data_IF_953822627031
#
_entry.id   IF_953822627031
#
_cell.length_a   1.000
_cell.length_b   1.000
_cell.length_c   1.000
_cell.angle_alpha   90.00
_cell.angle_beta   90.00
_cell.angle_gamma   90.00
#
_symmetry.space_group_name_H-M   'P 1'
#
loop_
_entity.id
_entity.type
_entity.pdbx_description
1 polymer ?
#
# COMPACT_ATOMS: atom_id res chain seq x y z
N UNK A 1 44.95 -24.00 -24.37
CA UNK A 1 44.09 -25.00 -23.88
C UNK A 1 43.85 -25.10 -22.51
N UNK A 2 44.71 -25.47 -21.95
CA UNK A 2 44.62 -25.05 -20.42
C UNK A 2 43.75 -24.05 -19.44
N UNK A 3 44.47 -23.00 -20.08
CA UNK A 3 43.78 -21.57 -19.55
C UNK A 3 42.65 -21.35 -19.71
N UNK A 4 42.12 -21.97 -21.09
CA UNK A 4 40.76 -21.68 -21.41
C UNK A 4 39.69 -22.62 -20.97
N UNK A 5 40.21 -23.79 -20.13
CA UNK A 5 39.15 -25.03 -19.52
C UNK A 5 39.15 -24.02 -17.84
N UNK A 6 40.53 -23.50 -17.64
CA UNK A 6 40.42 -22.79 -16.44
C UNK A 6 39.37 -21.47 -16.26
N UNK A 7 39.63 -20.57 -17.12
CA UNK A 7 38.63 -19.52 -17.20
C UNK A 7 36.86 -20.05 -17.52
N UNK A 8 36.65 -21.04 -17.74
CA UNK A 8 35.48 -21.68 -18.22
C UNK A 8 35.19 -22.29 -16.87
N UNK A 9 35.98 -22.80 -16.30
CA UNK A 9 35.49 -23.90 -15.22
C UNK A 9 35.06 -22.37 -13.63
N UNK A 10 35.73 -21.39 -13.69
CA UNK A 10 36.23 -20.08 -13.52
C UNK A 10 34.57 -19.55 -13.31
N UNK A 11 34.70 -19.35 -14.97
CA UNK A 11 33.21 -18.84 -15.12
C UNK A 11 31.75 -19.46 -14.50
N UNK A 12 31.83 -20.79 -14.83
CA UNK A 12 31.00 -21.79 -14.21
C UNK A 12 30.51 -21.33 -12.90
N UNK A 13 31.49 -21.85 -12.02
CA UNK A 13 31.74 -21.84 -10.45
C UNK A 13 30.81 -19.87 -10.13
N UNK A 14 31.75 -19.06 -10.66
CA UNK A 14 30.64 -17.99 -10.29
C UNK A 14 29.38 -17.30 -10.58
N UNK A 15 29.22 -18.05 -12.07
CA UNK A 15 27.89 -18.21 -12.11
C UNK A 15 26.75 -19.05 -11.27
N UNK A 16 27.53 -20.01 -11.27
CA UNK A 16 26.82 -21.15 -10.11
C UNK A 16 26.57 -20.34 -8.81
N UNK A 17 28.06 -19.47 -7.74
CA UNK A 17 27.17 -18.92 -6.73
C UNK A 17 26.59 -17.37 -7.31
N UNK A 18 26.64 -16.87 -7.91
CA UNK A 18 25.70 -16.12 -8.09
C UNK A 18 24.44 -16.52 -8.05
N UNK A 19 23.99 -17.46 -8.87
CA UNK A 19 22.95 -17.64 -9.61
C UNK A 19 22.40 -18.47 -7.83
N UNK A 20 23.17 -19.60 -6.71
CA UNK A 20 22.79 -19.18 -5.82
C UNK A 20 22.78 -18.34 -4.69
N UNK A 21 23.33 -17.15 -5.06
CA UNK A 21 23.12 -16.20 -3.87
C UNK A 21 21.75 -15.70 -4.65
N UNK A 22 21.65 -15.31 -5.67
CA UNK A 22 20.38 -14.74 -5.86
C UNK A 22 18.95 -15.70 -5.82
N UNK A 23 19.16 -16.84 -5.62
CA UNK A 23 18.31 -17.38 -4.97
C UNK A 23 17.70 -17.48 -3.81
N UNK A 24 18.81 -16.84 -2.81
CA UNK A 24 18.75 -17.00 -1.41
C UNK A 24 18.03 -15.46 -1.34
N UNK A 25 18.75 -14.21 -1.93
CA UNK A 25 18.70 -13.07 -1.83
C UNK A 25 16.97 -12.57 -2.32
N UNK A 26 16.01 -13.60 -3.33
CA UNK A 26 15.25 -13.18 -3.81
C UNK A 26 14.19 -14.56 -2.85
N UNK A 27 14.56 -14.72 -2.03
CA UNK A 27 13.52 -15.56 -0.87
C UNK A 27 12.30 -14.97 -0.25
N UNK A 28 11.78 -15.19 -0.23
CA UNK A 28 10.34 -14.71 0.79
C UNK A 28 10.80 -14.96 1.82
N UNK A 29 10.49 -13.62 2.55
CA UNK A 29 11.03 -13.43 3.95
C UNK A 29 9.67 -13.10 5.06
N UNK A 30 9.04 -13.64 5.30
CA UNK A 30 8.35 -13.97 6.93
C UNK A 30 8.71 -12.63 8.33
N UNK A 31 7.68 -13.07 8.50
CA UNK A 31 8.08 -12.50 9.83
C UNK A 31 8.33 -13.72 11.22
N UNK A 32 9.45 -13.49 12.07
CA UNK A 32 10.21 -13.61 12.61
C UNK A 32 9.30 -14.30 14.11
N UNK A 33 9.76 -14.66 15.11
CA UNK A 33 8.63 -15.21 15.96
C UNK A 33 8.38 -13.99 17.10
N UNK A 34 9.24 -13.26 17.25
CA UNK A 34 9.14 -12.11 18.16
C UNK A 34 8.59 -11.18 17.53
N UNK A 35 8.15 -10.82 16.40
CA UNK A 35 7.00 -9.98 15.52
C UNK A 35 5.51 -10.74 15.64
N UNK A 36 5.63 -11.76 15.58
CA UNK A 36 4.73 -12.41 15.49
C UNK A 36 4.09 -12.87 16.98
N UNK A 37 4.90 -12.78 18.56
CA UNK A 37 4.41 -12.48 19.24
C UNK A 37 3.74 -11.33 19.99
N UNK A 38 4.15 -10.42 19.16
CA UNK A 38 3.55 -8.66 19.18
C UNK A 38 2.25 -9.05 18.97
N UNK A 39 1.55 -9.94 18.56
CA UNK A 39 0.32 -9.96 17.82
C UNK A 39 -1.07 -10.48 18.76
N UNK A 40 -1.13 -9.12 19.30
CA UNK A 40 -2.03 -9.29 20.56
C UNK A 40 -3.31 -9.80 20.03
N UNK A 41 -4.64 -10.44 21.30
CA UNK A 41 -5.99 -10.67 20.74
C UNK A 41 -6.62 -9.58 20.06
N UNK A 42 -7.20 -9.40 18.61
CA UNK A 42 -7.97 -8.76 18.23
C UNK A 42 -9.15 -8.05 18.51
N UNK A 43 -9.39 -6.92 18.32
CA UNK A 43 -10.80 -6.56 18.67
C UNK A 43 -11.58 -5.84 17.20
N UNK A 44 -12.64 -6.29 17.04
CA UNK A 44 -13.39 -6.28 15.41
C UNK A 44 -13.68 -4.77 15.60
N UNK A 45 -13.93 -3.89 16.62
CA UNK A 45 -14.53 -2.76 16.35
C UNK A 45 -13.19 -1.66 16.25
N UNK A 46 -12.31 -1.73 16.68
CA UNK A 46 -11.00 -1.53 16.31
C UNK A 46 -10.56 -2.03 14.89
N UNK A 47 -10.67 -2.94 15.02
CA UNK A 47 -10.07 -3.43 13.33
C UNK A 47 -11.27 -2.88 12.34
N UNK A 48 -12.14 -2.20 12.48
CA UNK A 48 -13.12 -1.94 11.18
C UNK A 48 -12.67 -0.50 10.90
N UNK A 49 -11.73 0.63 12.02
CA UNK A 49 -10.97 1.70 11.91
C UNK A 49 -10.15 1.51 10.77
N UNK A 50 -9.48 0.16 10.89
CA UNK A 50 -7.97 -0.12 10.38
C UNK A 50 -8.38 -0.46 8.64
N UNK A 51 -9.82 -1.58 8.84
CA UNK A 51 -10.02 -1.90 6.98
C UNK A 51 -10.52 -0.87 6.69
N UNK A 52 -11.00 0.55 6.90
CA UNK A 52 -11.52 1.87 6.17
C UNK A 52 -10.27 2.74 5.98
N UNK A 53 -9.18 2.60 6.94
CA UNK A 53 -7.81 3.77 6.85
C UNK A 53 -7.27 2.61 5.90
N UNK A 54 -7.47 1.56 5.72
CA UNK A 54 -6.78 0.80 5.10
C UNK A 54 -7.07 0.62 2.94
N UNK A 55 -8.53 0.79 2.94
CA UNK A 55 -9.19 1.22 1.75
C UNK A 55 -9.51 -0.68 1.34
N UNK A 56 -9.43 -1.34 2.14
CA UNK A 56 -10.27 -2.84 1.33
C UNK A 56 -10.91 -2.80 0.84
N UNK A 57 -12.35 -2.13 0.73
CA UNK A 57 -13.45 -2.19 -0.23
C UNK A 57 -13.07 -1.64 -1.59
N UNK A 58 -11.82 -0.60 -2.20
CA UNK A 58 -11.55 0.24 -2.71
C UNK A 58 -11.06 -0.72 -4.13
N UNK A 59 -10.16 -1.72 -3.67
CA UNK A 59 -9.91 -3.08 -4.81
C UNK A 59 -10.78 -4.34 -4.55
N UNK A 60 -11.03 -4.77 -3.28
CA UNK A 60 -11.51 -5.38 -2.90
C UNK A 60 -13.60 -6.21 -2.88
N UNK A 61 -13.77 -5.25 -3.23
CA UNK A 61 -15.45 -5.31 -3.18
C UNK A 61 -15.65 -5.09 -4.54
N UNK A 62 -16.44 -6.72 -5.03
CA UNK A 62 -17.26 -6.93 -6.11
C UNK A 62 -17.10 -5.43 -7.48
N UNK A 63 -16.63 -5.75 -8.22
CA UNK A 63 -17.06 -4.49 -9.27
C UNK A 63 -18.62 -3.79 -9.55
N UNK A 64 -18.92 -2.78 -9.52
CA UNK A 64 -20.37 -2.23 -9.50
C UNK A 64 -21.02 -2.46 -8.38
N UNK A 65 -20.67 -3.06 -6.86
CA UNK A 65 -21.16 -3.49 -5.83
C UNK A 65 -21.60 -1.91 -4.68
N UNK A 66 -22.60 -1.84 -4.47
CA UNK A 66 -23.15 -0.47 -3.79
C UNK A 66 -23.37 -0.74 -2.08
N UNK A 67 -23.16 -0.30 -0.73
CA UNK A 67 -24.07 -0.35 0.51
C UNK A 67 -22.92 -1.52 0.47
N UNK A 68 -23.92 -2.39 1.76
CA UNK A 68 -23.20 -3.33 1.99
C UNK A 68 -22.72 -4.32 1.40
N UNK A 69 -23.41 -4.65 0.16
CA UNK A 69 -22.70 -5.76 -0.96
C UNK A 69 -20.99 -5.51 -1.32
N UNK A 70 -20.07 -4.08 -1.04
CA UNK A 70 -19.47 -3.94 -0.54
C UNK A 70 -18.15 -4.42 0.20
N UNK A 71 -19.22 -5.14 1.05
CA UNK A 71 -18.10 -6.34 2.46
C UNK A 71 -18.45 -7.48 1.95
N UNK A 72 -18.34 -7.64 0.90
CA UNK A 72 -18.29 -9.13 0.49
C UNK A 72 -16.97 -9.56 0.09
N UNK A 73 -16.05 -8.47 -0.70
CA UNK A 73 -14.84 -8.34 -0.92
C UNK A 73 -14.53 -9.98 -1.85
N UNK A 74 -15.10 -10.09 -2.53
CA UNK A 74 -15.08 -10.84 -3.56
C UNK A 74 -13.88 -10.79 -4.59
N UNK A 75 -13.22 -9.45 -5.06
CA UNK A 75 -12.27 -8.80 -5.83
C UNK A 75 -12.79 -8.91 -7.00
N UNK A 76 -11.66 -8.59 -8.54
CA UNK A 76 -11.75 -9.08 -9.24
C UNK A 76 -12.14 -7.57 -10.07
N UNK A 77 -11.73 -6.48 -9.63
CA UNK A 77 -11.07 -5.24 -10.46
C UNK A 77 -10.13 -5.40 -11.08
N UNK A 78 -10.18 -4.71 -11.69
CA UNK A 78 -9.06 -4.79 -13.20
C UNK A 78 -8.19 -3.53 -13.26
N UNK A 79 -6.90 -3.38 -12.45
CA UNK A 79 -5.82 -2.42 -12.34
C UNK A 79 -4.84 -2.54 -13.15
N UNK A 80 -4.99 -1.76 -14.40
CA UNK A 80 -4.45 -1.68 -15.52
C UNK A 80 -3.12 -0.39 -15.41
N UNK A 81 -2.00 -0.97 -15.47
CA UNK A 81 -0.35 -0.33 -15.26
C UNK A 81 0.60 -0.59 -16.46
N UNK A 82 1.24 0.51 -16.38
CA UNK A 82 2.25 -0.19 -17.08
C UNK A 82 3.04 -1.26 -17.65
N UNK A 83 3.18 -2.42 -15.83
CA UNK A 83 3.31 -3.07 -15.90
C UNK A 83 2.76 -4.63 -16.52
N UNK A 84 1.45 -4.51 -16.80
CA UNK A 84 0.09 -5.55 -17.04
C UNK A 84 -1.07 -4.80 -16.34
N UNK A 85 -1.88 -6.00 -16.13
CA UNK A 85 -2.96 -5.64 -15.07
C UNK A 85 -3.25 -6.92 -14.13
N UNK A 86 -3.17 -5.77 -12.97
CA UNK A 86 -3.48 -6.69 -11.30
C UNK A 86 -4.82 -6.74 -11.29
N UNK A 87 -5.23 -7.98 -10.56
CA UNK A 87 -6.44 -7.87 -10.10
C UNK A 87 -6.57 -8.37 -8.68
N UNK A 88 -7.18 -7.99 -7.69
CA UNK A 88 -7.00 -8.63 -6.37
C UNK A 88 -7.68 -9.47 -6.11
N UNK A 89 -7.52 -10.58 -5.22
CA UNK A 89 -8.34 -11.76 -5.20
C UNK A 89 -9.37 -11.56 -4.29
N UNK A 90 -10.08 -12.72 -4.11
CA UNK A 90 -10.94 -12.38 -3.09
C UNK A 90 -10.35 -12.78 -1.83
N UNK A 91 -10.57 -11.60 -0.89
CA UNK A 91 -10.37 -11.94 0.20
C UNK A 91 -11.40 -11.98 1.49
N UNK A 92 -12.37 -12.93 1.05
CA UNK A 92 -14.17 -13.05 1.76
C UNK A 92 -13.57 -14.16 2.80
N UNK A 93 -14.57 -14.38 3.77
CA UNK A 93 -14.30 -15.18 4.54
C UNK A 93 -14.62 -16.78 4.60
N UNK A 94 -15.07 -17.13 2.73
CA UNK A 94 -14.82 -18.24 2.15
C UNK A 94 -13.47 -19.20 2.57
N UNK A 95 -13.32 -20.25 2.85
CA UNK A 95 -12.41 -20.97 3.44
C UNK A 95 -11.64 -21.70 1.97
N UNK A 96 -12.47 -21.46 0.79
CA UNK A 96 -11.68 -21.96 -0.08
C UNK A 96 -10.72 -21.02 -1.33
N UNK A 97 -11.82 -20.09 -1.69
CA UNK A 97 -11.33 -19.05 -2.50
C UNK A 97 -11.00 -17.91 -1.63
N UNK A 98 -11.54 -17.85 -0.53
CA UNK A 98 -10.90 -16.51 0.45
C UNK A 98 -9.95 -16.32 1.64
N UNK A 99 -10.09 -15.59 2.25
CA UNK A 99 -9.15 -16.12 3.40
C UNK A 99 -9.59 -16.48 4.36
N UNK A 100 -10.86 -17.15 4.24
CA UNK A 100 -11.31 -18.03 5.87
C UNK A 100 -10.77 -18.90 6.59
N UNK A 101 -9.91 -19.64 5.68
CA UNK A 101 -8.90 -20.81 6.40
C UNK A 101 -7.55 -19.99 6.89
N UNK A 102 -7.36 -18.78 6.71
CA UNK A 102 -6.09 -18.28 7.48
C UNK A 102 -5.78 -17.71 8.51
N UNK A 103 -4.89 -18.46 8.94
CA UNK A 103 -4.21 -17.97 10.24
C UNK A 103 -4.26 -16.41 10.57
N UNK A 104 -4.16 -15.77 11.78
CA UNK A 104 -3.52 -14.64 11.65
C UNK A 104 -2.04 -14.39 11.14
N UNK A 105 -1.47 -15.29 11.31
CA UNK A 105 0.04 -15.14 11.42
C UNK A 105 0.53 -15.23 9.51
N UNK A 106 -0.49 -15.81 9.08
CA UNK A 106 -0.82 -15.66 7.13
C UNK A 106 -1.31 -14.46 7.05
N UNK A 107 -2.46 -13.78 7.54
CA UNK A 107 -2.61 -12.50 7.23
C UNK A 107 -1.86 -11.93 7.89
N UNK A 108 -0.76 -11.46 8.61
CA UNK A 108 0.21 -10.61 9.11
C UNK A 108 1.24 -11.13 7.94
N UNK A 109 1.41 -12.07 7.86
CA UNK A 109 2.61 -12.65 6.73
C UNK A 109 2.59 -11.41 5.67
N UNK A 110 0.91 -11.56 4.65
CA UNK A 110 0.60 -11.20 4.04
C UNK A 110 0.39 -9.71 3.88
N UNK A 111 0.18 -8.86 5.29
CA UNK A 111 -0.03 -7.52 5.40
C UNK A 111 1.62 -6.62 5.12
N UNK A 112 2.42 -7.33 6.55
CA UNK A 112 3.55 -6.52 6.92
C UNK A 112 4.83 -6.66 5.81
N UNK A 113 4.54 -8.55 4.93
CA UNK A 113 5.55 -9.19 4.19
C UNK A 113 5.26 -9.09 3.04
N UNK A 114 4.31 -9.08 2.39
CA UNK A 114 3.70 -9.47 0.96
C UNK A 114 4.15 -10.81 1.00
N UNK A 115 3.78 -11.67 2.13
CA UNK A 115 3.84 -13.56 1.55
C UNK A 115 2.51 -13.94 1.91
N UNK A 116 2.19 -14.92 0.77
CA UNK A 116 0.91 -15.59 0.80
C UNK A 116 1.48 -16.88 2.21
N UNK A 117 0.46 -17.71 2.49
CA UNK A 117 0.63 -18.64 3.26
C UNK A 117 1.60 -19.76 2.80
N UNK A 118 1.68 -20.35 1.19
CA UNK A 118 2.28 -21.08 0.77
C UNK A 118 4.03 -20.61 0.77
N UNK A 119 3.98 -19.59 0.91
CA UNK A 119 5.55 -18.90 0.27
C UNK A 119 5.88 -18.31 -0.64
N UNK A 120 4.41 -17.77 -1.55
CA UNK A 120 4.81 -17.24 -2.47
C UNK A 120 4.42 -15.16 -2.36
N UNK A 121 5.06 -14.43 -3.34
CA UNK A 121 5.72 -12.95 -2.73
C UNK A 121 4.35 -12.71 -3.58
N UNK A 122 3.86 -11.29 -2.91
CA UNK A 122 2.75 -10.59 -3.59
C UNK A 122 3.36 -9.48 -4.33
N UNK A 123 2.86 -9.09 -5.59
CA UNK A 123 2.85 -8.05 -6.00
C UNK A 123 3.16 -6.60 -5.31
N UNK A 124 3.75 -5.55 -5.22
CA UNK A 124 3.49 -4.43 -4.73
C UNK A 124 2.33 -3.88 -4.83
N UNK A 125 1.58 -4.15 -5.83
CA UNK A 125 -0.22 -3.60 -6.14
C UNK A 125 -0.87 -3.48 -5.00
N UNK A 126 -0.09 -4.92 -3.85
CA UNK A 126 -1.07 -5.12 -2.87
C UNK A 126 0.00 -3.90 -1.72
N UNK A 127 -0.30 -2.79 -1.02
CA UNK A 127 0.35 -2.01 -0.50
C UNK A 127 0.99 -2.51 0.56
N UNK A 128 1.74 -3.50 0.69
CA UNK A 128 2.50 -4.53 1.80
C UNK A 128 3.58 -3.32 1.81
N UNK A 129 4.13 -2.57 1.33
CA UNK A 129 5.08 -1.99 1.46
C UNK A 129 4.99 -0.48 2.71
N UNK A 130 3.89 0.05 2.33
CA UNK A 130 3.06 1.10 3.19
C UNK A 130 2.45 0.28 4.69
N UNK A 131 1.77 -0.70 4.29
CA UNK A 131 1.31 -1.85 5.73
C UNK A 131 2.44 -2.10 6.21
N UNK A 132 3.08 -2.65 5.74
CA UNK A 132 5.09 -2.34 6.84
C UNK A 132 4.60 -1.58 8.04
N UNK A 133 4.51 -0.38 7.67
CA UNK A 133 4.65 0.31 9.04
C UNK A 133 3.47 0.12 10.06
N UNK A 134 2.42 -0.46 9.80
CA UNK A 134 1.52 -0.90 10.83
C UNK A 134 1.84 -1.52 12.15
N UNK A 135 1.17 -1.03 13.14
CA UNK A 135 1.29 -1.92 14.36
C UNK A 135 1.10 -3.08 14.47
N UNK A 136 1.60 -4.24 14.59
CA UNK A 136 1.35 -5.55 14.90
C UNK A 136 -0.20 -5.70 15.40
N UNK A 137 -0.58 -4.69 16.32
CA UNK A 137 -1.42 -4.94 17.24
C UNK A 137 -3.23 -4.52 16.21
N UNK A 138 -2.92 -3.51 15.25
CA UNK A 138 -3.69 -2.86 14.56
C UNK A 138 -4.01 -4.11 13.32
N UNK A 139 -3.19 -5.15 13.17
CA UNK A 139 -2.88 -5.72 12.18
C UNK A 139 -3.85 -7.28 12.94
N UNK A 140 -3.92 -7.13 14.23
CA UNK A 140 -4.59 -8.70 14.69
C UNK A 140 -5.86 -8.05 14.79
N UNK A 141 -6.20 -6.59 15.33
CA UNK A 141 -7.67 -6.35 15.35
C UNK A 141 -8.15 -6.12 14.21
N UNK A 142 -7.62 -5.85 13.19
CA UNK A 142 -8.22 -6.11 11.41
C UNK A 142 -8.42 -7.51 11.16
N UNK A 143 -7.51 -8.27 11.35
CA UNK A 143 -7.77 -9.64 11.29
C UNK A 143 -9.04 -10.21 12.32
N UNK A 144 -9.32 -9.68 13.02
CA UNK A 144 -10.64 -10.09 13.97
C UNK A 144 -11.76 -8.99 13.18
N UNK A 145 -11.23 -7.81 12.73
CA UNK A 145 -12.52 -7.39 11.95
C UNK A 145 -13.26 -8.18 10.46
N UNK A 146 -11.87 -8.74 10.00
CA UNK A 146 -12.36 -9.51 9.02
C UNK A 146 -12.95 -10.72 9.00
N UNK A 147 -12.49 -11.46 10.03
CA UNK A 147 -13.69 -12.72 10.41
C UNK A 147 -14.81 -12.56 10.64
N UNK A 148 -15.56 -11.15 10.77
CA UNK A 148 -16.96 -11.02 11.24
C UNK A 148 -17.62 -11.11 9.76
N UNK A 149 -16.77 -10.46 8.77
CA UNK A 149 -16.82 -10.65 7.13
C UNK A 149 -18.24 -11.12 6.34
N UNK A 150 -18.53 -11.47 5.64
CA UNK A 150 -19.54 -12.82 5.01
C UNK A 150 -18.60 -13.62 4.20
N UNK A 151 -18.39 -14.66 4.08
CA UNK A 151 -18.10 -15.87 3.14
C UNK A 151 -18.41 -15.77 1.61
N UNK A 152 -17.84 -15.29 0.45
CA UNK A 152 -18.24 -15.39 -0.79
C UNK A 152 -17.54 -16.19 -1.61
N UNK A 153 -17.86 -17.44 -2.37
CA UNK A 153 -17.37 -18.29 -2.76
C UNK A 153 -16.78 -17.53 -4.50
N UNK A 154 -15.89 -18.22 -5.13
CA UNK A 154 -15.77 -18.09 -6.03
C UNK A 154 -14.15 -17.00 -6.35
N UNK A 155 -13.34 -17.92 -7.09
CA UNK A 155 -12.03 -17.57 -6.92
C UNK A 155 -12.11 -16.19 -7.86
N UNK A 156 -11.49 -15.09 -7.52
CA UNK A 156 -10.82 -13.87 -8.83
C UNK A 156 -9.98 -13.94 -9.85
N UNK A 157 -9.94 -13.44 -10.61
CA UNK A 157 -9.16 -13.81 -11.92
C UNK A 157 -7.69 -14.12 -11.91
N UNK A 158 -6.88 -14.44 -12.18
CA UNK A 158 -5.50 -14.32 -11.83
C UNK A 158 -4.98 -13.02 -12.74
N UNK A 159 -3.54 -12.22 -12.43
CA UNK A 159 -3.15 -11.51 -13.16
C UNK A 159 -2.81 -11.63 -14.65
N UNK A 160 -2.74 -10.58 -15.24
CA UNK A 160 -2.11 -10.55 -16.46
C UNK A 160 -1.00 -10.12 -16.83
N UNK A 161 0.11 -10.51 -16.37
CA UNK A 161 1.59 -9.65 -16.08
C UNK A 161 2.24 -10.28 -17.38
N UNK A 162 2.97 -9.52 -18.30
CA UNK A 162 3.94 -9.79 -19.36
C UNK A 162 5.26 -10.03 -18.79
N UNK A 163 6.01 -10.97 -19.49
CA UNK A 163 8.14 -10.92 -18.97
C UNK A 163 8.60 -9.33 -19.36
N UNK A 164 9.38 -9.51 -18.16
CA UNK A 164 9.52 -10.08 -17.01
C UNK A 164 9.01 -10.35 -16.09
N UNK A 165 7.81 -9.29 -15.97
CA UNK A 165 7.46 -9.14 -14.45
C UNK A 165 6.49 -10.42 -13.69
N UNK A 166 5.79 -11.46 -14.80
CA UNK A 166 5.88 -12.73 -14.21
C UNK A 166 6.43 -13.51 -13.63
N UNK A 167 7.53 -13.04 -13.46
CA UNK A 167 8.59 -14.04 -12.77
C UNK A 167 8.65 -13.45 -10.85
N UNK A 168 7.71 -13.91 -10.25
CA UNK A 168 7.96 -13.47 -8.63
C UNK A 168 8.92 -13.44 -8.20
N UNK A 169 10.68 -13.98 -8.33
CA UNK A 169 11.79 -13.86 -7.55
C UNK A 169 12.14 -12.55 -8.06
N UNK A 170 11.82 -11.91 -8.84
CA UNK A 170 12.39 -10.26 -8.88
C UNK A 170 11.77 -9.57 -7.98
N UNK A 171 10.30 -9.48 -7.56
CA UNK A 171 9.98 -9.01 -6.20
C UNK A 171 10.38 -9.54 -5.16
N UNK A 172 11.29 -10.20 -4.88
CA UNK A 172 12.45 -10.42 -3.90
C UNK A 172 13.18 -9.91 -3.50
N UNK A 173 14.03 -9.60 -4.91
CA UNK A 173 15.02 -8.62 -5.01
C UNK A 173 14.42 -7.16 -4.36
N UNK A 174 13.25 -6.92 -5.59
CA UNK A 174 12.60 -5.56 -4.45
C UNK A 174 12.37 -5.00 -3.54
N UNK A 175 11.44 -5.72 -2.83
CA UNK A 175 11.40 -5.97 -1.60
C UNK A 175 12.90 -5.74 -0.68
N UNK A 176 13.86 -6.10 -0.60
CA UNK A 176 15.15 -5.36 -0.39
C UNK A 176 15.49 -3.83 -0.17
N UNK A 177 14.82 -3.33 -1.42
CA UNK A 177 15.23 -2.09 -1.69
C UNK A 177 14.10 -1.15 -1.05
N UNK A 178 12.86 -1.27 -1.08
CA UNK A 178 11.26 -1.28 -0.93
C UNK A 178 11.07 -0.91 0.46
N UNK A 179 10.73 -2.16 1.08
CA UNK A 179 10.36 -2.92 1.79
C UNK A 179 10.56 -2.78 3.48
N UNK A 180 10.48 -1.58 3.72
CA UNK A 180 10.79 -1.15 4.83
C UNK A 180 9.74 -0.48 6.62
N UNK A 181 9.88 -1.03 7.88
CA UNK A 181 8.64 -0.58 8.39
C UNK A 181 9.19 0.49 9.05
N UNK A 182 10.07 1.47 8.49
CA UNK A 182 10.51 2.68 9.55
C UNK A 182 9.94 4.04 9.06
N UNK A 183 9.52 4.98 9.37
CA UNK A 183 8.18 6.19 8.74
C UNK A 183 9.02 6.57 7.69
N UNK A 184 8.45 7.25 6.89
CA UNK A 184 9.06 7.86 5.12
C UNK A 184 9.66 9.02 6.14
N UNK A 185 8.70 9.91 7.14
CA UNK A 185 9.41 11.08 7.38
C UNK A 185 9.32 11.11 8.58
N UNK A 186 10.95 11.43 9.09
CA UNK A 186 11.45 11.46 10.79
C UNK A 186 10.80 12.56 11.09
N UNK A 187 10.30 12.88 12.18
CA UNK A 187 9.62 13.75 12.80
C UNK A 187 10.58 14.27 13.89
N UNK A 188 10.60 15.44 14.34
CA UNK A 188 11.09 15.56 15.24
C UNK A 188 10.78 15.36 16.87
N UNK A 189 11.55 15.54 17.76
CA UNK A 189 11.27 15.12 19.19
C UNK A 189 10.09 16.01 20.19
N UNK A 190 9.07 16.10 20.29
CA UNK A 190 8.07 16.81 20.85
C UNK A 190 7.30 17.12 19.69
N UNK A 191 7.29 16.68 18.91
CA UNK A 191 6.06 16.40 17.87
C UNK A 191 4.92 16.37 18.44
N UNK A 192 3.36 17.07 18.13
CA UNK A 192 2.46 16.67 19.16
C UNK A 192 1.68 15.16 18.64
N UNK A 193 0.85 14.63 19.57
CA UNK A 193 0.25 13.15 19.39
C UNK A 193 0.01 13.28 18.03
N UNK A 194 -0.67 14.57 18.02
CA UNK A 194 -2.12 14.29 16.64
C UNK A 194 -1.07 14.45 15.39
N UNK A 195 0.07 15.14 15.26
CA UNK A 195 0.60 14.67 14.03
C UNK A 195 1.15 13.44 14.15
N UNK A 196 1.88 12.68 14.91
CA UNK A 196 2.42 11.32 14.86
C UNK A 196 1.66 10.51 14.52
N UNK A 197 -0.02 10.59 15.11
CA UNK A 197 -1.04 9.53 14.54
C UNK A 197 -1.38 10.00 13.00
N UNK A 198 -1.31 11.06 12.48
CA UNK A 198 -1.45 11.58 10.97
C UNK A 198 -0.45 10.91 10.42
N UNK A 199 0.99 11.38 10.54
CA UNK A 199 2.30 10.19 10.14
C UNK A 199 1.87 8.84 9.72
N UNK A 200 1.34 8.46 11.00
CA UNK A 200 0.54 6.29 10.94
C UNK A 200 -0.06 6.07 10.14
N UNK A 201 -1.44 6.60 10.00
CA UNK A 201 -2.17 6.37 9.03
C UNK A 201 -1.93 7.28 7.40
N UNK A 202 -1.40 8.24 7.51
CA UNK A 202 -1.13 8.36 6.08
C UNK A 202 0.38 7.70 4.83
N UNK A 203 1.03 7.38 6.06
CA UNK A 203 2.34 6.78 5.81
C UNK A 203 2.50 4.85 5.67
N UNK A 204 1.30 4.77 6.56
CA UNK A 204 1.06 2.76 7.15
C UNK A 204 -0.33 3.04 6.09
N UNK A 205 -1.60 2.07 6.89
CA UNK A 205 -2.78 2.08 6.46
C UNK A 205 -3.40 2.82 5.56
N UNK A 206 -3.28 3.96 5.55
CA UNK A 206 -3.76 4.84 4.51
C UNK A 206 -3.00 5.33 3.22
N UNK A 207 -1.70 4.63 3.24
CA UNK A 207 -0.78 4.07 1.87
C UNK A 207 -0.55 5.53 0.94
N UNK A 208 -1.31 6.73 1.29
CA UNK A 208 -1.45 7.77 0.64
C UNK A 208 -0.58 8.33 -0.31
N UNK A 209 0.81 7.40 -0.07
CA UNK A 209 2.34 7.63 -0.46
C UNK A 209 1.96 6.83 -2.15
N UNK A 210 1.34 6.10 -1.96
CA UNK A 210 1.30 5.02 -2.78
C UNK A 210 0.54 5.69 -4.13
N UNK A 211 -0.11 6.88 -4.52
CA UNK A 211 -0.77 7.65 -5.64
C UNK A 211 0.07 9.32 -5.58
N UNK A 212 0.28 9.20 -4.26
CA UNK A 212 0.85 10.59 -4.00
C UNK A 212 2.37 10.72 -4.05
N UNK A 213 3.10 10.21 -4.96
CA UNK A 213 4.42 10.08 -4.85
C UNK A 213 5.30 9.43 -6.18
N UNK A 214 6.09 10.01 -6.58
CA UNK A 214 6.18 9.99 -8.39
C UNK A 214 6.93 8.21 -7.87
N UNK A 215 7.21 7.47 -8.74
CA UNK A 215 7.65 6.01 -9.13
C UNK A 215 8.99 6.22 -9.82
N UNK A 216 9.90 5.72 -9.10
CA UNK A 216 11.01 5.21 -9.77
C UNK A 216 11.13 4.25 -11.11
N UNK A 217 12.17 3.48 -11.83
CA UNK A 217 12.01 2.91 -13.00
C UNK A 217 11.91 1.08 -12.45
N UNK A 218 11.88 0.76 -10.91
CA UNK A 218 11.97 -0.24 -10.97
C UNK A 218 9.99 -0.55 -9.92
N UNK A 219 9.58 0.81 -10.37
CA UNK A 219 8.17 0.97 -9.60
C UNK A 219 7.94 1.32 -8.33
N UNK A 220 9.33 1.68 -7.58
CA UNK A 220 9.14 2.18 -5.83
C UNK A 220 9.29 3.65 -5.75
N UNK A 221 8.13 3.67 -4.71
CA UNK A 221 8.08 5.35 -4.28
C UNK A 221 9.65 5.76 -4.02
N UNK A 222 9.54 7.25 -4.45
CA UNK A 222 10.51 8.11 -4.71
C UNK A 222 10.39 8.96 -3.25
N UNK A 223 10.85 8.13 -2.18
CA UNK A 223 10.88 9.06 -0.50
C UNK A 223 11.23 10.09 -0.77
N UNK A 224 12.00 10.53 -1.42
CA UNK A 224 12.38 12.06 -1.32
C UNK A 224 11.88 13.42 -1.95
N UNK A 225 10.72 12.73 -2.96
CA UNK A 225 9.80 13.09 -3.28
C UNK A 225 8.21 12.60 -2.61
N UNK A 226 8.42 12.71 -1.34
CA UNK A 226 7.27 12.10 -0.96
C UNK A 226 5.78 13.16 -1.16
N UNK A 227 4.47 12.35 -0.90
CA UNK A 227 3.41 12.99 -1.54
C UNK A 227 3.73 14.30 -1.95
N UNK A 228 4.52 14.46 -3.02
CA UNK A 228 4.98 15.65 -4.42
C UNK A 228 4.01 15.51 -5.07
N UNK A 229 2.91 14.14 -5.24
CA UNK A 229 2.18 14.31 -6.63
C UNK A 229 2.63 13.20 -7.66
N UNK A 230 2.02 12.52 -8.67
CA UNK A 230 2.97 10.96 -9.91
C UNK A 230 1.36 11.16 -10.79
N UNK A 231 2.13 10.58 -11.64
CA UNK A 231 1.19 10.02 -12.46
C UNK A 231 0.22 8.91 -12.05
N UNK A 232 -1.21 8.93 -12.71
CA UNK A 232 -1.82 8.49 -12.22
C UNK A 232 -1.30 6.55 -12.28
N UNK A 233 -1.63 5.45 -11.86
CA UNK A 233 -1.12 4.20 -11.96
C UNK A 233 -1.88 3.75 -13.31
N UNK A 234 -2.67 4.35 -13.67
CA UNK A 234 -3.57 3.76 -14.81
C UNK A 234 -3.00 4.61 -15.58
N UNK A 235 -2.26 5.10 -16.15
CA UNK A 235 -1.80 6.49 -17.36
C UNK A 235 -2.45 7.46 -18.00
N UNK A 236 -3.01 7.57 -16.92
CA UNK A 236 -3.96 9.16 -17.76
C UNK A 236 -4.36 9.83 -16.20
N UNK A 237 -3.85 11.32 -16.47
CA UNK A 237 -3.92 12.23 -15.61
C UNK A 237 -3.55 12.40 -14.34
N UNK A 238 -2.91 13.27 -13.56
CA UNK A 238 -1.89 13.91 -12.49
C UNK A 238 -3.37 13.80 -11.09
N UNK A 239 -1.83 12.53 -10.17
CA UNK A 239 -2.50 12.74 -8.95
C UNK A 239 -1.49 13.80 -7.94
N UNK A 240 -2.66 14.60 -7.07
CA UNK A 240 -1.95 16.02 -6.88
C UNK A 240 -0.70 15.91 -5.98
N UNK A 241 -0.10 17.09 -6.01
CA UNK A 241 0.70 17.22 -4.56
C UNK A 241 -0.19 17.57 -3.62
N UNK A 242 0.05 16.86 -2.78
CA UNK A 242 -0.38 16.59 -1.08
C UNK A 242 0.37 17.52 -0.19
N UNK A 243 1.33 18.03 -0.20
CA UNK A 243 2.58 18.55 0.79
C UNK A 243 1.48 20.02 1.43
N UNK A 244 2.44 20.88 1.89
CA UNK A 244 2.08 21.92 1.87
C UNK A 244 1.94 23.00 1.23
N UNK A 245 2.70 22.63 0.20
CA UNK A 245 3.02 23.54 -0.81
C UNK A 245 2.10 23.06 -2.53
N UNK A 246 1.39 22.21 -2.18
CA UNK A 246 0.59 21.19 -3.45
C UNK A 246 -0.98 22.70 -3.63
N UNK A 247 -1.26 22.43 -4.52
CA UNK A 247 -2.38 23.36 -4.79
C UNK A 247 -3.78 22.56 -3.95
N UNK A 248 -4.58 23.26 -3.56
CA UNK A 248 -5.71 23.00 -2.32
C UNK A 248 -4.77 23.11 -1.35
N UNK A 249 -3.78 21.90 -0.60
CA UNK A 249 -3.11 21.91 0.42
C UNK A 249 -2.55 23.18 1.29
N UNK A 250 -2.06 23.86 0.38
CA UNK A 250 -1.27 24.99 1.04
C UNK A 250 -2.46 26.28 1.47
N UNK A 251 -3.46 25.96 0.29
CA UNK A 251 -4.48 27.28 0.56
C UNK A 251 -5.65 27.03 1.74
N UNK A 252 -5.84 25.11 2.17
CA UNK A 252 -6.74 24.91 2.70
C UNK A 252 -6.39 24.70 3.91
N UNK A 253 -7.07 25.16 5.37
CA UNK A 253 -7.04 24.67 6.71
C UNK A 253 -7.42 23.17 6.82
N UNK A 254 -6.55 22.90 8.21
CA UNK A 254 -7.01 21.60 8.59
C UNK A 254 -8.26 21.04 8.47
N UNK A 255 -9.10 21.78 8.41
CA UNK A 255 -10.87 21.87 9.00
C UNK A 255 -10.96 21.43 7.85
N UNK A 256 -10.32 21.95 6.85
CA UNK A 256 -10.61 22.10 5.19
C UNK A 256 -10.25 20.69 4.64
N UNK A 257 -8.80 20.46 4.92
CA UNK A 257 -8.74 18.90 5.02
C UNK A 257 -9.43 17.56 5.08
N UNK A 258 -10.23 18.35 6.19
CA UNK A 258 -10.66 17.08 7.27
C UNK A 258 -12.32 17.04 6.66
N UNK A 259 -12.64 18.08 6.64
CA UNK A 259 -13.97 17.94 5.62
C UNK A 259 -13.93 17.57 4.42
N UNK A 260 -13.34 17.88 3.61
CA UNK A 260 -12.66 17.16 2.27
C UNK A 260 -13.05 15.87 2.21
N UNK A 261 -12.12 15.09 3.33
CA UNK A 261 -11.65 13.90 3.49
C UNK A 261 -13.29 12.98 3.98
N UNK A 262 -14.02 13.67 4.67
CA UNK A 262 -15.55 13.33 5.33
C UNK A 262 -16.36 13.38 4.03
N UNK A 263 -16.57 14.51 3.36
CA UNK A 263 -17.77 14.93 2.72
C UNK A 263 -17.34 14.97 1.15
N UNK A 264 -16.20 15.07 0.57
CA UNK A 264 -15.72 14.85 -1.16
C UNK A 264 -15.32 16.20 -1.63
N UNK A 265 -16.23 17.37 -0.49
CA UNK A 265 -16.21 18.79 -1.40
C UNK A 265 -15.17 19.74 -0.94
N UNK A 266 -14.32 20.10 -2.02
CA UNK A 266 -13.51 21.08 -1.65
C UNK A 266 -14.19 22.42 -0.56
N UNK A 267 -13.28 23.22 -0.57
CA UNK A 267 -13.83 24.33 0.06
C UNK A 267 -14.46 25.44 -1.07
N UNK A 268 -14.51 25.21 -2.31
CA UNK A 268 -14.79 26.06 -3.10
C UNK A 268 -16.10 25.31 -4.03
N UNK A 269 -16.68 24.41 -3.24
CA UNK A 269 -17.57 23.36 -3.62
C UNK A 269 -17.73 22.33 -4.65
N UNK A 270 -16.33 22.48 -4.95
CA UNK A 270 -16.14 21.38 -6.13
C UNK A 270 -15.68 19.77 -5.60
N UNK A 271 -16.17 18.67 -5.86
CA UNK A 271 -15.87 17.66 -5.60
C UNK A 271 -15.19 16.92 -6.32
N UNK A 272 -14.51 15.75 -4.87
CA UNK A 272 -13.69 14.90 -5.65
C UNK A 272 -14.11 13.80 -6.67
N UNK A 273 -12.78 13.71 -7.58
CA UNK A 273 -13.21 13.09 -8.60
C UNK A 273 -12.23 11.60 -9.03
N UNK A 274 -12.66 10.45 -10.02
CA UNK A 274 -11.46 9.63 -10.21
C UNK A 274 -11.34 8.57 -8.76
N UNK A 275 -9.82 8.11 -8.93
CA UNK A 275 -10.25 6.96 -8.07
C UNK A 275 -10.09 7.84 -6.57
N UNK A 276 -10.02 8.90 -6.01
CA UNK A 276 -9.73 9.10 -5.41
C UNK A 276 -11.35 9.46 -4.05
N UNK A 277 -12.70 9.37 -5.32
CA UNK A 277 -13.58 9.04 -4.72
C UNK A 277 -13.83 7.76 -4.12
N UNK A 278 -12.92 6.29 -3.63
CA UNK A 278 -13.69 5.46 -3.10
C UNK A 278 -12.49 5.92 -1.82
N UNK A 279 -11.45 6.53 -1.87
CA UNK A 279 -10.26 6.64 -0.86
C UNK A 279 -11.67 7.54 -0.01
N UNK A 280 -11.95 8.78 -0.55
CA UNK A 280 -13.16 9.69 0.56
C UNK A 280 -13.62 8.61 1.01
N UNK A 281 -14.48 7.50 0.28
CA UNK A 281 -15.56 7.21 1.11
C UNK A 281 -15.44 6.55 2.12
N UNK A 282 -14.30 5.85 2.30
CA UNK A 282 -13.33 5.33 3.27
C UNK A 282 -13.00 5.85 4.07
N UNK A 283 -12.61 7.12 4.10
CA UNK A 283 -11.96 8.41 5.11
C UNK A 283 -13.15 8.63 5.48
N UNK A 284 -14.54 8.91 5.22
CA UNK A 284 -15.27 9.47 5.49
C UNK A 284 -16.32 8.23 7.16
N UNK A 285 -15.81 7.16 6.70
CA UNK A 285 -15.92 6.04 7.86
C UNK A 285 -14.82 6.23 9.24
N UNK A 286 -13.64 6.90 9.01
CA UNK A 286 -12.83 7.19 10.38
C UNK A 286 -13.76 8.26 11.29
N UNK A 287 -12.99 8.29 12.31
CA UNK A 287 -13.09 9.28 13.29
C UNK A 287 -12.86 10.74 12.97
N UNK A 288 -13.51 11.96 13.32
CA UNK A 288 -13.30 13.04 13.09
C UNK A 288 -11.57 13.60 13.48
N UNK A 289 -11.44 12.43 15.00
CA UNK A 289 -10.00 12.61 14.84
C UNK A 289 -8.99 11.85 14.19
N UNK A 290 -8.89 11.16 13.92
CA UNK A 290 -8.52 10.65 12.39
C UNK A 290 -8.42 11.70 11.57
N UNK A 291 -9.01 12.00 10.66
CA UNK A 291 -9.27 12.98 9.60
C UNK A 291 -8.58 14.71 10.21
N UNK A 292 -8.75 14.68 11.53
CA UNK A 292 -8.15 15.69 11.66
C UNK A 292 -6.40 15.53 11.96
N UNK A 293 -5.69 14.35 12.53
CA UNK A 293 -4.60 13.97 12.63
C UNK A 293 -3.64 13.69 11.06
N UNK A 294 -4.89 13.19 9.78
CA UNK A 294 -4.03 13.17 8.66
C UNK A 294 -3.80 14.80 8.38
N UNK A 295 -5.14 15.81 8.48
CA UNK A 295 -4.97 16.74 8.13
C UNK A 295 -3.38 17.27 8.17
N UNK A 296 -3.46 17.31 9.83
CA UNK A 296 -2.37 18.09 10.59
C UNK A 296 -0.92 17.36 9.95
N UNK A 297 -0.74 16.19 10.02
CA UNK A 297 0.42 15.42 9.53
C UNK A 297 0.45 16.59 8.02
N UNK A 298 -0.34 16.16 7.25
CA UNK A 298 -0.20 16.89 5.91
C UNK A 298 0.19 18.47 5.60
N UNK A 299 0.03 19.15 6.80
CA UNK A 299 0.54 20.44 6.91
C UNK A 299 1.80 20.19 7.72
N UNK A 300 2.36 19.51 7.93
CA UNK A 300 4.02 19.15 8.54
C UNK A 300 4.62 18.59 7.95
N UNK A 301 4.23 17.92 7.03
CA UNK A 301 5.36 17.43 6.02
C UNK A 301 6.52 18.29 5.11
N UNK A 302 7.56 17.90 4.91
CA UNK A 302 7.96 18.80 4.28
C UNK A 302 7.12 19.08 2.75
N UNK A 303 7.93 20.40 2.36
CA UNK A 303 6.82 20.87 1.49
C UNK A 303 7.53 20.68 -0.32
N UNK A 304 7.40 20.42 -1.05
CA UNK A 304 7.66 20.26 -2.43
C UNK A 304 6.92 21.15 -3.41
N UNK A 305 7.55 22.39 -3.50
CA UNK A 305 7.02 23.12 -4.15
C UNK A 305 6.66 23.05 -5.31
N UNK A 306 7.28 22.38 -6.33
CA UNK A 306 7.46 21.59 -7.25
C UNK A 306 7.38 20.50 -7.63
N UNK A 307 5.73 20.10 -7.27
CA UNK A 307 5.20 18.32 -7.24
C UNK A 307 5.45 17.97 -8.69
N UNK A 308 4.81 16.49 -9.06
CA UNK A 308 4.85 15.96 -10.06
C UNK A 308 3.82 16.21 -10.95
N UNK A 309 3.87 16.81 -12.32
CA UNK A 309 5.12 17.12 -12.58
C UNK A 309 5.72 18.16 -12.51
N UNK A 310 6.91 18.53 -12.09
CA UNK A 310 7.11 19.96 -12.20
C UNK A 310 7.12 20.88 -13.71
N UNK A 311 6.35 22.19 -13.43
CA UNK A 311 6.63 23.00 -14.87
C UNK A 311 7.53 23.46 -14.86
N UNK A 312 8.16 22.90 -15.93
CA UNK A 312 9.41 24.13 -16.58
C UNK A 312 8.89 25.36 -16.12
N UNK A 313 10.23 26.11 -15.79
CA UNK A 313 10.12 27.72 -15.88
C UNK A 313 9.64 28.08 -17.59
N UNK A 314 8.79 28.73 -17.19
CA UNK A 314 8.46 29.55 -18.44
C UNK A 314 9.91 30.31 -18.66
N UNK A 315 10.39 29.55 -19.62
CA UNK A 315 11.19 30.62 -20.64
C UNK A 315 10.88 32.01 -21.34
#
# INVERSE_FOLDING_TARGET
MAWLKKLVGAAIVLGGVGAGAGWVLSAPVRLDAAALAQLAPGDAARGKRIFYAGGCTSCHAKPGSKGDARLELAGGLELKTAFGIFVPPNISQDPKDGIGAWSEEDFANAMLKGVSPSGEQFYPAFPYASYARMKPADIADLYAFMKTLPAVAGKAPDHRLGFPFNIRRGVGVWKRLYLSPEPVIALPQGTPDKVLAGRYLVEGPGHCGECHTPRDFAGGVKKAEWLAGAVAAEGTGIVPNITPAGRGIKDWSEADIANYLETGFTPDFDSVGGAMVEVQRNMAQLTADDRAAIAAYLKAVPSHPNGYPARKPAS
#
